data_IF_179145461650
#
_entry.id   IF_179145461650
#
_cell.length_a   1.000
_cell.length_b   1.000
_cell.length_c   1.000
_cell.angle_alpha   90.00
_cell.angle_beta   90.00
_cell.angle_gamma   90.00
#
_symmetry.space_group_name_H-M   'P 1'
#
loop_
_entity.id
_entity.type
_entity.pdbx_description
1 polymer ?
#
# COMPACT_ATOMS: atom_id res chain seq x y z
N UNK A 1 -14.97 -18.90 -7.26
CA UNK A 1 -14.28 -20.54 -7.00
C UNK A 1 -12.51 -20.29 -6.92
N UNK A 2 -11.69 -21.08 -6.08
CA UNK A 2 -10.51 -20.77 -6.14
C UNK A 2 -9.16 -21.75 -6.43
N UNK A 3 -8.58 -21.77 -7.16
CA UNK A 3 -7.81 -22.47 -8.10
C UNK A 3 -6.12 -22.81 -7.19
N UNK A 4 -5.63 -23.90 -7.04
CA UNK A 4 -4.39 -24.14 -6.27
C UNK A 4 -3.54 -24.74 -7.69
N UNK A 5 -2.24 -24.59 -8.24
CA UNK A 5 -1.91 -25.26 -9.46
C UNK A 5 -2.90 -25.73 -10.54
N UNK A 6 -3.90 -24.60 -10.74
CA UNK A 6 -5.01 -25.27 -11.77
C UNK A 6 -6.05 -26.33 -11.06
N UNK A 7 -5.87 -26.90 -9.85
CA UNK A 7 -6.76 -27.73 -9.24
C UNK A 7 -7.87 -26.94 -8.26
N UNK A 8 -9.23 -27.43 -8.04
CA UNK A 8 -10.07 -26.82 -7.33
C UNK A 8 -9.63 -26.42 -5.81
N UNK A 9 -9.47 -25.77 -5.18
CA UNK A 9 -9.32 -26.15 -3.68
C UNK A 9 -10.95 -25.70 -2.64
N UNK A 10 -10.97 -26.92 -2.23
CA UNK A 10 -12.26 -27.43 -1.05
C UNK A 10 -11.70 -26.42 -0.11
N UNK A 11 -12.65 -25.81 0.65
CA UNK A 11 -12.17 -24.72 1.20
C UNK A 11 -12.16 -25.01 2.85
N UNK A 12 -13.38 -26.35 2.64
CA UNK A 12 -13.34 -26.39 4.52
C UNK A 12 -12.27 -26.70 5.35
N UNK A 13 -10.92 -27.12 4.84
CA UNK A 13 -9.98 -27.70 5.86
C UNK A 13 -9.41 -26.05 6.25
N UNK A 14 -9.30 -25.75 4.99
CA UNK A 14 -8.41 -24.36 5.09
C UNK A 14 -8.89 -23.52 6.54
N UNK A 15 -10.40 -23.05 6.00
CA UNK A 15 -11.25 -22.41 6.81
C UNK A 15 -11.09 -22.43 8.11
N UNK A 16 -10.89 -24.08 8.61
CA UNK A 16 -11.16 -24.44 9.86
C UNK A 16 -9.52 -23.77 10.39
N UNK A 17 -8.28 -23.44 9.45
CA UNK A 17 -7.50 -22.82 10.48
C UNK A 17 -8.04 -21.18 11.20
N UNK A 18 -8.52 -20.62 10.41
CA UNK A 18 -8.70 -19.47 10.98
C UNK A 18 -9.95 -19.11 11.78
N UNK A 19 -10.35 -18.27 12.35
CA UNK A 19 -11.02 -17.61 13.47
C UNK A 19 -12.64 -17.27 12.42
N UNK A 20 -13.64 -17.81 12.76
CA UNK A 20 -15.10 -17.42 12.27
C UNK A 20 -15.00 -16.32 11.45
N UNK A 21 -14.96 -15.08 12.23
CA UNK A 21 -14.89 -13.83 11.92
C UNK A 21 -13.43 -13.08 11.50
N UNK A 22 -12.42 -13.90 11.48
CA UNK A 22 -11.37 -13.14 10.94
C UNK A 22 -11.36 -12.73 9.63
N UNK A 23 -10.79 -11.66 9.22
CA UNK A 23 -10.37 -11.29 7.66
C UNK A 23 -10.15 -12.26 6.45
N UNK A 24 -9.31 -13.43 7.10
CA UNK A 24 -8.71 -14.41 6.56
C UNK A 24 -9.94 -15.14 6.22
N UNK A 25 -10.67 -15.37 7.25
CA UNK A 25 -11.75 -16.39 7.23
C UNK A 25 -13.21 -15.94 6.04
N UNK A 26 -13.30 -14.76 6.22
CA UNK A 26 -13.73 -13.75 5.17
C UNK A 26 -13.81 -13.87 3.72
N UNK A 27 -12.55 -12.97 3.48
CA UNK A 27 -12.06 -12.81 2.33
C UNK A 27 -11.79 -14.29 1.76
N UNK A 28 -11.72 -15.92 2.26
CA UNK A 28 -11.93 -17.18 1.75
C UNK A 28 -12.74 -17.50 1.49
N UNK A 29 -13.69 -17.05 2.23
CA UNK A 29 -15.41 -17.62 1.77
C UNK A 29 -15.92 -17.07 0.79
N UNK A 30 -15.50 -15.27 0.82
CA UNK A 30 -16.22 -14.77 -0.14
C UNK A 30 -15.65 -15.13 -1.96
N UNK A 31 -13.85 -15.69 -1.69
CA UNK A 31 -13.51 -16.09 -3.18
C UNK A 31 -13.92 -17.31 -2.90
N UNK A 32 -14.33 -17.98 -2.40
CA UNK A 32 -14.98 -19.03 -2.91
C UNK A 32 -16.26 -19.41 -3.55
N UNK A 33 -17.15 -18.41 -2.72
CA UNK A 33 -18.31 -17.92 -3.43
C UNK A 33 -18.02 -16.70 -4.13
N UNK A 34 -17.39 -16.48 -5.15
CA UNK A 34 -17.54 -15.82 -6.16
C UNK A 34 -17.60 -16.70 -7.42
N UNK A 35 -17.90 -15.35 -8.35
CA UNK A 35 -18.06 -16.05 -9.52
C UNK A 35 -16.65 -15.75 -10.52
N UNK A 36 -15.94 -15.12 -9.94
CA UNK A 36 -14.45 -15.14 -10.56
C UNK A 36 -13.87 -15.89 -9.76
N UNK A 37 -12.71 -16.26 -11.00
CA UNK A 37 -11.78 -17.58 -10.48
C UNK A 37 -10.35 -16.90 -10.23
N UNK A 38 -10.09 -17.47 -8.76
CA UNK A 38 -8.61 -17.03 -8.23
C UNK A 38 -7.78 -17.80 -8.36
N UNK A 39 -6.64 -17.16 -8.68
CA UNK A 39 -5.45 -18.60 -8.93
C UNK A 39 -4.08 -18.48 -8.42
N UNK A 40 -3.64 -19.28 -7.59
CA UNK A 40 -2.88 -19.19 -6.91
C UNK A 40 -1.45 -20.67 -7.30
N UNK A 41 -0.59 -20.33 -7.34
CA UNK A 41 0.51 -21.71 -8.04
C UNK A 41 0.97 -22.29 -6.92
N UNK A 42 0.54 -22.07 -5.36
CA UNK A 42 0.71 -23.23 -4.31
C UNK A 42 -0.07 -22.14 -3.12
N UNK A 43 -0.40 -23.13 -2.14
CA UNK A 43 -1.12 -22.84 -1.14
C UNK A 43 -0.97 -21.75 -0.11
N UNK A 44 0.66 -21.43 -0.17
CA UNK A 44 1.44 -20.70 0.39
C UNK A 44 0.57 -19.26 -0.06
N UNK A 45 0.68 -18.82 -1.43
CA UNK A 45 0.49 -17.82 -1.71
C UNK A 45 -0.66 -17.65 -1.44
N UNK A 46 -1.99 -18.23 -1.33
CA UNK A 46 -3.60 -17.92 -1.26
C UNK A 46 -3.32 -17.25 0.61
N UNK A 47 -2.38 -18.65 1.44
CA UNK A 47 -2.55 -17.96 2.58
C UNK A 47 -1.42 -16.58 2.91
N UNK A 48 -0.88 -16.15 2.56
CA UNK A 48 0.12 -15.03 1.91
C UNK A 48 -0.73 -13.75 1.90
N UNK A 49 -1.92 -14.34 0.63
CA UNK A 49 -3.02 -13.22 0.72
C UNK A 49 -3.90 -12.90 1.47
N UNK A 50 -4.27 -13.61 2.00
CA UNK A 50 -5.10 -13.78 3.02
C UNK A 50 -4.55 -13.01 4.44
N UNK A 51 -3.34 -13.62 4.43
CA UNK A 51 -2.54 -12.82 5.87
C UNK A 51 -2.32 -11.66 5.89
N UNK A 52 -2.21 -10.57 4.30
CA UNK A 52 -1.78 -9.39 4.26
C UNK A 52 -2.94 -9.24 4.41
N UNK A 53 -3.67 -9.50 3.45
CA UNK A 53 -5.29 -8.37 4.13
C UNK A 53 -5.88 -8.54 4.89
N UNK A 54 -5.21 -9.43 6.26
CA UNK A 54 -6.00 -8.72 7.82
C UNK A 54 -5.08 -8.39 8.30
N UNK A 55 -3.52 -7.90 7.97
CA UNK A 55 -2.31 -6.91 8.43
C UNK A 55 -2.84 -5.85 7.87
N UNK A 56 -3.60 -5.36 6.51
CA UNK A 56 -3.85 -4.17 5.94
C UNK A 56 -5.23 -3.36 6.59
N UNK A 57 -5.91 -4.75 7.24
CA UNK A 57 -6.90 -3.95 7.59
C UNK A 57 -6.76 -3.48 9.21
N UNK A 58 -5.65 -4.36 9.92
CA UNK A 58 -4.99 -4.09 11.22
C UNK A 58 -4.39 -2.59 11.00
N UNK A 59 -3.21 -2.96 9.89
CA UNK A 59 -2.82 -1.67 9.90
C UNK A 59 -3.78 -0.39 10.04
N UNK A 60 -4.66 -0.27 9.15
CA UNK A 60 -5.48 0.59 8.77
C UNK A 60 -6.19 1.27 9.99
N UNK A 61 -6.81 -0.04 11.12
CA UNK A 61 -7.25 0.57 12.02
C UNK A 61 -6.00 1.21 12.76
N UNK A 62 -4.64 0.72 13.07
CA UNK A 62 -4.02 1.34 14.07
C UNK A 62 -3.44 2.72 13.59
N UNK A 63 -3.86 2.92 12.49
CA UNK A 63 -3.11 3.84 11.82
C UNK A 63 -3.96 5.04 12.26
N UNK A 64 -5.35 4.74 12.17
CA UNK A 64 -6.74 5.56 12.64
C UNK A 64 -6.53 5.70 13.95
N UNK A 65 -5.68 4.54 15.15
CA UNK A 65 -5.29 5.02 16.34
C UNK A 65 -4.46 6.12 16.40
N UNK A 66 -3.42 6.09 15.83
CA UNK A 66 -2.13 6.53 15.84
C UNK A 66 -2.34 7.98 16.42
N UNK A 67 -3.23 9.02 15.83
CA UNK A 67 -2.90 10.23 16.02
C UNK A 67 -2.48 10.91 15.09
N UNK A 68 -2.23 10.05 13.57
CA UNK A 68 -1.49 10.63 12.39
C UNK A 68 -2.64 12.12 12.42
N UNK A 69 -2.55 13.08 11.86
CA UNK A 69 -3.36 14.07 11.09
C UNK A 69 -3.68 14.09 10.07
N UNK A 70 -4.54 14.39 9.19
CA UNK A 70 -4.26 15.15 7.59
C UNK A 70 -3.69 16.41 7.51
N UNK A 71 -3.12 16.72 6.58
CA UNK A 71 -2.79 17.86 6.17
C UNK A 71 -2.45 18.11 4.60
N UNK A 72 -2.65 18.74 4.18
CA UNK A 72 -2.34 18.76 2.20
C UNK A 72 -1.12 19.11 2.19
N UNK A 73 -0.31 18.97 1.17
CA UNK A 73 1.32 18.61 1.21
C UNK A 73 2.19 20.11 1.62
N UNK A 74 1.63 20.92 1.49
CA UNK A 74 2.25 22.48 1.68
C UNK A 74 2.35 22.17 3.72
N UNK A 75 1.27 21.60 3.92
CA UNK A 75 1.34 21.57 5.83
C UNK A 75 1.63 20.39 6.28
N UNK A 76 2.00 19.18 5.21
CA UNK A 76 2.56 17.90 5.71
C UNK A 76 3.65 18.56 6.82
N UNK A 77 3.49 17.17 7.51
CA UNK A 77 5.23 17.41 8.36
C UNK A 77 5.05 15.51 9.31
N UNK A 78 6.49 15.48 9.43
CA UNK A 78 6.71 14.14 10.23
C UNK A 78 8.02 14.61 10.72
N UNK A 79 8.77 13.34 11.48
CA UNK A 79 8.97 13.18 13.12
C UNK A 79 10.56 12.88 11.82
N UNK A 80 11.58 14.08 12.36
CA UNK A 80 12.90 14.59 11.95
C UNK A 80 13.94 13.96 12.26
N UNK A 81 13.49 12.57 13.44
CA UNK A 81 14.35 11.79 13.64
C UNK A 81 14.39 10.44 12.72
N UNK A 82 13.60 10.58 11.58
CA UNK A 82 13.57 9.54 10.54
C UNK A 82 13.70 9.90 9.43
N UNK A 83 12.87 11.01 8.99
CA UNK A 83 12.15 11.63 7.78
C UNK A 83 12.60 12.45 7.54
N UNK A 84 13.10 13.09 6.43
CA UNK A 84 13.68 14.55 6.04
C UNK A 84 12.31 15.02 5.01
N UNK A 85 11.30 16.00 5.56
CA UNK A 85 10.87 16.61 4.38
C UNK A 85 10.91 16.90 3.35
N UNK A 86 10.45 16.68 2.01
CA UNK A 86 11.03 17.26 0.76
C UNK A 86 10.23 18.58 0.43
N UNK A 87 10.63 19.40 0.06
CA UNK A 87 9.61 20.86 -0.55
C UNK A 87 8.53 20.62 -1.46
N UNK A 88 7.96 19.63 -2.01
CA UNK A 88 6.27 18.82 -2.48
C UNK A 88 5.89 18.15 -1.00
N UNK A 89 6.78 18.10 0.09
CA UNK A 89 5.53 17.64 1.15
C UNK A 89 5.66 16.56 1.28
N UNK A 90 6.74 15.25 1.08
CA UNK A 90 6.88 13.72 1.37
C UNK A 90 7.94 13.87 1.77
N UNK A 91 7.93 12.54 2.57
CA UNK A 91 8.42 12.14 3.69
C UNK A 91 9.32 10.92 3.22
N UNK A 92 10.88 11.56 2.98
CA UNK A 92 12.21 11.11 2.87
C UNK A 92 12.88 10.15 3.65
N UNK A 93 13.21 9.02 4.27
CA UNK A 93 13.72 7.88 4.75
C UNK A 93 14.90 8.85 4.77
N UNK A 94 15.80 9.02 6.14
CA UNK A 94 17.23 9.11 6.42
C UNK A 94 18.01 7.82 5.98
N UNK A 95 19.10 8.11 5.27
CA UNK A 95 20.29 7.03 4.95
C UNK A 95 20.48 6.18 6.19
N UNK A 96 20.68 6.49 7.57
CA UNK A 96 21.19 6.11 9.17
C UNK A 96 19.92 5.30 9.44
N UNK A 97 18.84 5.51 9.11
CA UNK A 97 17.65 4.90 9.84
C UNK A 97 17.20 3.82 9.00
N UNK A 98 16.92 2.96 10.49
CA UNK A 98 16.07 1.69 9.67
C UNK A 98 14.82 1.69 8.90
N UNK A 99 14.35 1.34 8.07
CA UNK A 99 12.99 1.50 7.41
C UNK A 99 11.96 1.06 8.29
N UNK A 100 12.15 0.01 9.09
CA UNK A 100 11.41 -0.56 9.86
C UNK A 100 10.83 -0.35 10.83
N UNK A 101 12.17 0.63 11.43
CA UNK A 101 11.70 1.68 12.53
C UNK A 101 11.05 3.18 12.68
N UNK A 102 11.28 3.76 11.41
CA UNK A 102 10.56 4.85 10.97
C UNK A 102 9.21 4.37 10.22
N UNK A 103 8.78 3.40 9.68
CA UNK A 103 7.36 3.04 9.54
C UNK A 103 6.55 2.88 11.42
N UNK A 104 7.07 2.09 12.00
CA UNK A 104 6.68 1.63 13.00
C UNK A 104 5.97 2.94 14.14
N UNK A 105 7.47 3.79 14.04
CA UNK A 105 7.20 5.34 14.68
C UNK A 105 6.22 5.97 14.23
N UNK A 106 5.62 5.84 12.78
CA UNK A 106 3.81 6.68 12.29
C UNK A 106 3.04 6.05 13.21
N UNK A 107 2.96 5.09 13.47
CA UNK A 107 2.07 4.33 14.09
C UNK A 107 1.98 4.56 15.74
N UNK A 108 3.31 4.38 16.46
CA UNK A 108 3.43 5.14 17.62
C UNK A 108 2.95 6.23 18.03
N UNK A 109 3.77 7.39 17.49
CA UNK A 109 3.98 8.29 17.00
C UNK A 109 3.32 9.58 16.60
N UNK A 110 2.28 8.71 15.77
CA UNK A 110 1.57 9.45 15.17
C UNK A 110 1.17 10.87 15.15
N UNK A 111 1.22 11.97 15.90
CA UNK A 111 1.02 13.26 16.70
C UNK A 111 2.12 14.20 15.71
N UNK A 112 2.90 13.71 15.66
CA UNK A 112 4.40 14.01 15.35
C UNK A 112 4.39 14.12 13.44
N UNK A 113 3.46 13.52 13.05
CA UNK A 113 3.01 13.70 11.83
C UNK A 113 1.98 13.94 11.35
N UNK A 114 1.78 14.40 9.91
CA UNK A 114 0.49 14.95 8.99
C UNK A 114 1.07 14.86 7.71
N UNK A 115 -0.09 14.25 6.63
CA UNK A 115 -0.11 13.84 5.53
C UNK A 115 -1.31 14.10 4.89
N UNK A 116 -1.64 13.59 3.51
CA UNK A 116 -2.90 13.65 2.69
C UNK A 116 -3.42 11.99 2.51
N UNK A 117 -4.50 11.55 2.51
CA UNK A 117 -5.08 10.40 2.02
C UNK A 117 -4.94 9.59 1.47
N UNK A 118 -3.54 9.58 0.03
CA UNK A 118 -3.27 8.76 -0.30
C UNK A 118 -1.96 8.26 0.00
N UNK A 119 -1.29 9.32 0.83
CA UNK A 119 0.41 8.57 1.63
C UNK A 119 0.09 7.98 2.93
N UNK A 120 -1.08 7.96 3.24
CA UNK A 120 -1.93 7.85 4.47
C UNK A 120 -2.36 6.13 3.70
N UNK A 121 -2.57 5.48 2.88
CA UNK A 121 -2.76 4.31 1.84
C UNK A 121 -1.35 3.87 2.04
N UNK A 122 -0.42 4.07 1.42
CA UNK A 122 0.46 3.73 1.07
C UNK A 122 1.55 3.24 2.54
N UNK A 123 1.56 4.43 3.69
CA UNK A 123 1.36 3.92 4.83
C UNK A 123 1.30 2.71 5.24
N UNK A 124 -0.49 2.37 5.84
CA UNK A 124 -0.91 1.28 6.01
C UNK A 124 -0.60 0.05 4.94
N UNK A 125 0.25 0.06 4.36
CA UNK A 125 0.68 -1.05 2.95
C UNK A 125 2.09 -1.04 3.83
N UNK A 126 2.87 -0.44 4.24
CA UNK A 126 4.31 -0.81 4.87
C UNK A 126 3.95 -1.11 6.29
N UNK A 127 2.63 -0.63 7.29
CA UNK A 127 2.58 -1.44 8.01
C UNK A 127 2.43 -3.07 8.52
N UNK A 128 1.11 -2.84 7.22
CA UNK A 128 0.92 -4.70 7.17
C UNK A 128 1.89 -5.70 6.93
N UNK A 129 3.16 -4.96 5.61
CA UNK A 129 3.77 -5.74 5.66
C UNK A 129 5.00 -5.90 6.35
N UNK A 130 4.97 -5.19 7.62
CA UNK A 130 6.29 -5.44 8.73
C UNK A 130 5.58 -6.56 9.84
N UNK A 131 4.29 -6.51 9.21
CA UNK A 131 3.52 -7.48 10.26
C UNK A 131 3.53 -9.11 9.54
N UNK A 132 4.03 -9.16 8.01
CA UNK A 132 4.08 -10.23 7.50
C UNK A 132 5.41 -11.00 7.51
N UNK A 133 6.67 -9.81 7.39
CA UNK A 133 7.78 -9.87 6.76
C UNK A 133 8.56 -9.74 8.53
N UNK A 134 10.03 -10.67 8.36
CA UNK A 134 10.61 -10.40 9.72
C UNK A 134 11.43 -9.33 9.34
N UNK A 135 11.29 -8.40 10.36
CA UNK A 135 12.24 -7.37 10.12
C UNK A 135 13.24 -7.14 9.19
N UNK A 136 14.42 -8.06 9.35
CA UNK A 136 15.22 -8.52 8.48
C UNK A 136 15.01 -8.46 6.53
N UNK A 137 13.99 -9.16 6.45
CA UNK A 137 13.38 -9.16 4.83
C UNK A 137 12.80 -7.74 4.78
N UNK A 138 11.94 -7.47 5.30
CA UNK A 138 11.27 -6.23 5.58
C UNK A 138 12.51 -4.96 5.23
N UNK A 139 13.37 -4.97 6.29
CA UNK A 139 14.70 -3.39 5.46
C UNK A 139 15.40 -4.01 4.07
N UNK A 140 15.35 -4.93 4.20
CA UNK A 140 16.19 -5.43 2.94
C UNK A 140 14.93 -4.80 1.81
N UNK A 141 13.75 -5.64 1.82
CA UNK A 141 13.41 -5.09 0.20
C UNK A 141 12.84 -3.57 0.08
N UNK A 142 13.09 -3.15 1.47
CA UNK A 142 12.37 -1.24 1.54
C UNK A 142 13.44 -0.88 1.92
N UNK A 143 14.26 -0.78 1.29
CA UNK A 143 15.93 0.20 2.32
C UNK A 143 16.11 1.22 1.83
N UNK A 144 14.89 2.16 0.92
CA UNK A 144 14.90 3.43 0.77
C UNK A 144 13.49 3.56 0.35
N UNK A 145 13.03 4.22 1.63
CA UNK A 145 11.31 4.65 1.89
C UNK A 145 11.22 6.36 0.85
N UNK A 146 10.10 6.55 -0.20
CA UNK A 146 9.64 8.03 0.12
C UNK A 146 8.18 7.86 -0.06
N UNK A 147 7.92 8.80 1.00
CA UNK A 147 6.35 8.53 1.11
C UNK A 147 5.82 9.81 0.59
N UNK A 148 5.20 9.81 -0.64
CA UNK A 148 4.53 10.84 -1.37
C UNK A 148 3.72 10.65 -2.22
N UNK A 149 2.33 10.47 -1.98
CA UNK A 149 1.15 9.90 -2.71
C UNK A 149 0.98 8.62 -3.26
N UNK A 150 0.76 8.61 -4.79
CA UNK A 150 1.39 7.61 -5.46
C UNK A 150 2.35 7.35 -6.21
N UNK A 151 3.27 8.53 -6.19
CA UNK A 151 4.82 9.40 -6.57
C UNK A 151 5.94 8.25 -6.25
N UNK A 152 6.62 7.67 -7.30
CA UNK A 152 7.64 7.01 -6.60
C UNK A 152 7.88 5.97 -5.73
N UNK A 153 6.93 5.55 -5.77
CA UNK A 153 6.44 3.83 -4.78
C UNK A 153 7.21 3.02 -5.33
N UNK A 154 7.67 2.26 -3.80
CA UNK A 154 8.69 0.96 -4.59
C UNK A 154 7.81 -0.12 -5.61
N UNK A 155 9.06 -1.01 -6.47
CA UNK A 155 8.76 -1.28 -7.60
C UNK A 155 7.39 -2.34 -6.49
N UNK A 156 7.60 -3.27 -5.66
CA UNK A 156 6.64 -4.21 -5.17
C UNK A 156 5.31 -3.79 -4.80
N UNK A 157 5.00 -2.32 -4.48
CA UNK A 157 3.81 -1.26 -4.06
C UNK A 157 3.27 -0.60 -5.25
N UNK A 158 3.82 -0.32 -6.42
CA UNK A 158 3.46 0.30 -7.44
C UNK A 158 1.90 0.07 -8.35
N UNK A 159 1.39 -1.14 -7.94
CA UNK A 159 -0.03 -1.43 -8.23
C UNK A 159 -0.93 -0.70 -7.36
N UNK A 160 -0.28 -0.80 -5.88
CA UNK A 160 -1.40 -0.14 -5.19
C UNK A 160 -2.29 1.08 -5.67
N UNK A 161 -1.31 2.08 -6.23
CA UNK A 161 -1.56 3.25 -6.44
C UNK A 161 -2.81 3.40 -7.64
N UNK A 162 -3.13 2.58 -8.27
CA UNK A 162 -3.96 2.57 -9.31
C UNK A 162 -4.93 1.51 -9.23
N UNK A 163 -6.48 2.06 -9.26
CA UNK A 163 -7.68 0.81 -9.44
C UNK A 163 -7.64 0.60 -10.49
N UNK A 164 -8.51 -0.65 -9.93
CA UNK A 164 -8.36 -1.56 -11.52
C UNK A 164 -9.93 -2.42 -11.58
N UNK A 165 -10.86 -2.79 -12.25
CA UNK A 165 -11.76 -3.35 -12.27
C UNK A 165 -11.47 -4.49 -11.76
N UNK A 166 -12.55 -5.17 -10.73
CA UNK A 166 -12.28 -6.13 -10.11
C UNK A 166 -13.89 -6.79 -9.73
N UNK A 167 -13.87 -8.18 -9.64
CA UNK A 167 -15.28 -8.55 -10.07
C UNK A 167 -15.79 -8.83 -8.33
N UNK A 168 -14.59 -9.03 -6.94
CA UNK A 168 -15.13 -8.74 -6.17
C UNK A 168 -14.58 -7.61 -5.57
N UNK A 169 -15.35 -7.02 -4.43
CA UNK A 169 -14.85 -6.12 -3.65
C UNK A 169 -13.94 -6.56 -2.28
N UNK A 170 -12.87 -6.92 -1.71
CA UNK A 170 -12.70 -7.68 -0.57
C UNK A 170 -12.17 -7.07 0.59
N UNK A 171 -11.96 -7.46 1.85
CA UNK A 171 -11.63 -6.99 3.24
C UNK A 171 -10.06 -6.26 2.68
N UNK A 172 -9.53 -5.79 3.01
CA UNK A 172 -8.21 -4.97 2.62
C UNK A 172 -8.09 -4.62 1.52
N UNK A 173 -9.05 -4.56 0.61
CA UNK A 173 -8.94 -3.83 -0.66
C UNK A 173 -9.00 -1.89 -0.74
N UNK A 174 -7.82 -0.84 -1.37
CA UNK A 174 -8.29 -0.07 -0.97
C UNK A 174 -9.23 0.46 -2.77
N UNK A 175 -9.97 0.96 -2.10
CA UNK A 175 -11.70 1.34 -2.83
C UNK A 175 -11.01 3.36 -2.85
N UNK A 176 -12.57 3.53 -3.48
CA UNK A 176 -12.27 5.02 -3.73
C UNK A 176 -13.90 5.59 -3.94
N UNK A 177 -14.19 6.52 -3.07
CA UNK A 177 -15.74 7.03 -3.08
C UNK A 177 -15.18 8.71 -3.58
N UNK A 178 -16.28 8.95 -5.31
CA UNK A 178 -15.90 9.71 -5.96
C UNK A 178 -16.70 10.90 -5.15
N UNK A 179 -16.24 12.36 -5.93
CA UNK A 179 -17.11 13.62 -5.46
C UNK A 179 -17.32 13.80 -6.97
N UNK A 180 -18.27 13.44 -7.97
CA UNK A 180 -17.69 14.37 -9.25
C UNK A 180 -18.26 15.98 -9.61
N UNK A 181 -18.56 16.72 -8.66
CA UNK A 181 -19.14 17.86 -8.53
C UNK A 181 -18.53 18.74 -7.28
N UNK A 182 -16.99 18.29 -7.10
CA UNK A 182 -16.75 18.91 -5.85
C UNK A 182 -16.49 20.72 -5.97
N UNK A 183 -16.52 21.40 -4.54
CA UNK A 183 -16.46 22.61 -4.73
C UNK A 183 -14.89 22.68 -4.65
N UNK A 184 -14.61 24.09 -6.39
CA UNK A 184 -13.19 24.55 -6.43
C UNK A 184 -12.40 25.39 -5.30
N UNK A 185 -13.45 25.22 -3.95
CA UNK A 185 -12.49 25.57 -2.46
C UNK A 185 -11.79 24.55 -2.06
N UNK A 186 -12.67 23.34 -2.30
CA UNK A 186 -12.62 22.48 -1.34
C UNK A 186 -12.06 21.09 -2.73
N UNK A 187 -10.99 21.25 -3.23
CA UNK A 187 -10.77 20.24 -4.08
C UNK A 187 -9.85 19.29 -3.88
N UNK A 188 -9.73 19.14 -2.42
CA UNK A 188 -9.22 18.36 -1.54
C UNK A 188 -10.26 17.01 -1.33
N UNK A 189 -11.18 17.35 -1.12
CA UNK A 189 -12.86 16.34 -1.02
C UNK A 189 -13.29 16.13 -2.26
N UNK A 190 -12.67 16.01 -3.52
CA UNK A 190 -12.82 15.47 -4.75
C UNK A 190 -13.22 13.92 -4.85
N UNK A 191 -12.84 13.35 -3.70
CA UNK A 191 -13.18 12.08 -3.07
C UNK A 191 -12.06 11.10 -2.05
N UNK A 192 -12.39 10.35 -1.51
CA UNK A 192 -11.92 9.52 -0.74
C UNK A 192 -10.90 8.37 -1.38
N UNK A 193 -9.75 7.90 -1.04
CA UNK A 193 -9.20 6.48 -0.97
C UNK A 193 -9.33 6.17 0.55
N UNK A 194 -9.86 4.97 0.15
CA UNK A 194 -10.26 4.07 1.55
C UNK A 194 -9.82 2.27 1.75
N UNK A 195 -9.22 2.10 2.63
CA UNK A 195 -9.25 0.75 2.84
C UNK A 195 -11.03 0.20 3.92
N UNK A 196 -10.97 -1.28 2.55
CA UNK A 196 -12.34 -1.71 3.12
C UNK A 196 -12.27 -3.08 4.80
N UNK A 197 -13.22 -2.38 5.27
CA UNK A 197 -13.16 -2.98 6.59
C UNK A 197 -14.41 -3.70 6.97
N UNK A 198 -14.32 -4.81 7.91
CA UNK A 198 -15.64 -5.91 8.13
C UNK A 198 -16.42 -5.09 8.63
N UNK A 199 -17.66 -5.63 9.10
CA UNK A 199 -19.06 -5.22 9.21
C UNK A 199 -19.24 -3.93 8.15
N UNK A 200 -18.99 -3.66 6.92
CA UNK A 200 -19.38 -2.73 5.95
C UNK A 200 -18.72 -1.29 6.28
N UNK A 201 -17.80 -1.38 7.26
CA UNK A 201 -16.71 -0.64 7.62
C UNK A 201 -15.59 0.36 6.47
N UNK A 202 -15.38 1.00 6.46
CA UNK A 202 -14.20 1.64 5.46
C UNK A 202 -13.19 2.70 6.77
N UNK A 203 -11.64 2.82 6.26
CA UNK A 203 -11.12 3.39 7.01
C UNK A 203 -10.74 4.97 5.47
N UNK A 204 -11.02 6.09 6.14
CA UNK A 204 -10.34 7.42 5.03
C UNK A 204 -9.36 8.05 6.33
N UNK A 205 -8.46 8.32 5.49
CA UNK A 205 -7.53 9.04 6.30
C UNK A 205 -7.99 10.28 6.09
N UNK A 206 -8.64 10.77 7.79
CA UNK A 206 -8.78 12.57 7.93
C UNK A 206 -10.56 12.27 8.27
N UNK A 207 -10.60 11.04 7.50
CA UNK A 207 -12.24 10.67 8.00
C UNK A 207 -12.65 9.91 8.87
N UNK A 208 -11.29 8.78 9.32
CA UNK A 208 -11.52 8.11 9.71
C UNK A 208 -12.43 6.76 10.12
N UNK A 209 -13.20 6.10 10.61
CA UNK A 209 -13.98 5.34 10.29
C UNK A 209 -14.62 4.56 10.75
N UNK A 210 -15.58 4.95 9.24
CA UNK A 210 -17.14 4.96 9.38
C UNK A 210 -18.04 3.93 7.91
N UNK A 211 -18.78 4.06 8.36
CA UNK A 211 -20.07 3.48 6.90
C UNK A 211 -19.89 4.22 5.67
N UNK A 212 -20.45 3.23 4.65
CA UNK A 212 -20.37 4.23 3.10
C UNK A 212 -20.99 5.71 3.36
N UNK A 213 -22.41 5.32 4.03
CA UNK A 213 -22.84 6.25 3.95
C UNK A 213 -22.87 8.26 4.66
N UNK A 214 -22.13 7.53 5.60
CA UNK A 214 -20.89 8.56 6.34
C UNK A 214 -19.80 9.63 5.00
N UNK A 215 -18.92 8.85 4.15
CA UNK A 215 -18.19 9.46 3.41
C UNK A 215 -18.85 10.25 2.45
N UNK A 216 -20.40 9.72 1.85
CA UNK A 216 -21.11 10.28 0.84
C UNK A 216 -21.52 11.08 1.46
N UNK A 217 -21.44 12.03 2.75
CA UNK A 217 -22.54 12.71 3.52
C UNK A 217 -21.19 14.13 3.35
N UNK A 218 -20.31 13.44 3.76
CA UNK A 218 -19.45 14.26 4.02
C UNK A 218 -18.97 14.90 2.74
N UNK A 219 -18.74 14.49 1.41
CA UNK A 219 -18.26 14.69 0.31
C UNK A 219 -19.63 15.61 -0.59
N UNK A 220 -20.79 14.96 0.00
CA UNK A 220 -22.07 15.88 -0.54
C UNK A 220 -22.04 17.35 -0.40
N UNK A 221 -21.90 17.26 1.23
CA UNK A 221 -21.32 18.67 1.81
C UNK A 221 -20.61 19.87 1.14
N UNK A 222 -19.40 19.44 0.46
CA UNK A 222 -18.54 20.02 -0.18
C UNK A 222 -18.15 20.07 -1.64
N UNK A 223 -19.70 20.08 -2.45
CA UNK A 223 -20.41 20.24 -3.21
C UNK A 223 -20.16 21.39 -4.27
N UNK A 224 -20.09 22.07 -5.33
CA UNK A 224 -20.68 23.27 -6.13
C UNK A 224 -21.84 23.61 -5.67
N UNK A 225 -22.01 24.57 -5.71
CA UNK A 225 -23.53 25.42 -5.64
C UNK A 225 -23.72 24.79 -6.77
N UNK A 226 -25.60 24.39 -6.35
CA UNK A 226 -26.52 23.82 -7.81
C UNK A 226 -25.78 22.26 -7.61
N UNK A 227 -25.29 21.94 -7.60
CA UNK A 227 -24.62 20.48 -7.71
C UNK A 227 -25.72 19.49 -7.76
N UNK A 228 -26.21 18.84 -8.91
CA UNK A 228 -27.07 17.50 -8.83
C UNK A 228 -26.99 16.11 -8.86
N UNK A 229 -25.71 16.34 -8.92
CA UNK A 229 -24.99 14.59 -8.70
C UNK A 229 -23.98 14.59 -7.63
N UNK A 230 -24.56 13.32 -6.64
CA UNK A 230 -24.47 12.16 -5.62
C UNK A 230 -22.80 11.93 -5.69
N UNK A 231 -22.00 12.35 -4.63
CA UNK A 231 -21.05 11.67 -4.35
C UNK A 231 -20.79 10.14 -4.51
N UNK A 232 -20.37 9.25 -4.77
CA UNK A 232 -20.96 7.70 -4.79
C UNK A 232 -19.34 6.83 -4.73
N UNK A 233 -19.96 5.85 -4.23
CA UNK A 233 -18.74 4.30 -4.41
C UNK A 233 -18.27 4.08 -5.36
N UNK A 234 -17.18 4.10 -6.04
CA UNK A 234 -16.89 3.45 -7.31
C UNK A 234 -16.59 1.20 -7.01
N UNK A 235 -18.07 1.35 -7.23
CA UNK A 235 -18.28 -0.25 -7.35
C UNK A 235 -17.20 -0.74 -8.28
N UNK A 236 -16.89 -1.81 -8.38
CA UNK A 236 -16.18 -3.15 -8.80
C UNK A 236 -14.85 -2.56 -9.38
N UNK A 237 -13.78 -1.29 -8.33
CA UNK A 237 -12.81 -0.38 -8.80
C UNK A 237 -12.22 -0.57 -7.30
N UNK A 238 -10.94 -1.04 -7.50
CA UNK A 238 -10.00 -1.55 -6.33
C UNK A 238 -9.06 -1.65 -6.97
N UNK A 239 -8.00 -1.31 -5.92
CA UNK A 239 -6.02 -0.98 -5.80
C UNK A 239 -5.96 -2.17 -5.04
N UNK A 240 -4.99 -3.37 -5.18
CA UNK A 240 -4.32 -4.36 -5.02
C UNK A 240 -2.72 -4.28 -5.21
N UNK A 241 -2.16 -4.50 -3.84
CA UNK A 241 -0.94 -5.15 -4.46
C UNK A 241 -0.44 -6.32 -4.82
N UNK A 242 0.08 -6.45 -5.92
CA UNK A 242 0.93 -7.82 -5.98
C UNK A 242 0.96 -8.66 -5.23
N UNK A 243 0.13 -9.41 -4.64
CA UNK A 243 0.65 -10.43 -3.42
C UNK A 243 1.45 -11.55 -4.09
N UNK A 244 1.69 -12.08 -5.19
CA UNK A 244 2.22 -13.35 -5.46
C UNK A 244 3.70 -12.52 -5.66
N UNK A 245 4.01 -11.43 -6.45
CA UNK A 245 5.09 -11.02 -6.27
C UNK A 245 5.67 -10.41 -4.87
N UNK A 246 5.00 -9.68 -3.88
CA UNK A 246 5.68 -9.62 -2.80
C UNK A 246 5.69 -11.04 -1.81
N UNK A 247 4.78 -11.75 -2.14
CA UNK A 247 5.42 -13.12 -1.76
C UNK A 247 6.56 -14.06 -2.00
N UNK A 248 6.83 -13.94 -3.38
CA UNK A 248 7.58 -14.74 -4.05
C UNK A 248 9.07 -13.62 -3.13
N UNK A 249 9.00 -12.72 -3.38
CA UNK A 249 9.86 -11.49 -3.37
C UNK A 249 10.51 -12.04 -1.40
N UNK A 250 9.66 -12.24 -0.44
CA UNK A 250 9.47 -12.61 0.82
C UNK A 250 10.80 -14.06 0.94
N UNK A 251 10.63 -14.72 0.09
CA UNK A 251 11.36 -15.94 0.04
C UNK A 251 12.89 -15.83 -0.35
N UNK A 252 13.39 -14.96 -1.04
CA UNK A 252 14.62 -14.30 -1.52
C UNK A 252 15.56 -14.48 -0.58
N UNK A 253 16.52 -15.40 0.01
CA UNK A 253 17.48 -15.00 1.18
C UNK A 253 18.57 -13.90 0.67
N UNK A 254 19.25 -13.43 1.31
CA UNK A 254 19.99 -12.02 0.86
C UNK A 254 21.14 -12.81 0.89
N UNK A 255 21.36 -12.04 -0.77
CA UNK A 255 22.77 -12.40 -1.27
C UNK A 255 23.74 -12.09 -0.33
N UNK A 256 24.48 -13.30 -0.13
CA UNK A 256 25.91 -13.49 0.70
C UNK A 256 26.30 -12.65 -0.24
N UNK A 257 27.28 -11.26 0.61
CA UNK A 257 27.94 -10.19 0.13
C UNK A 257 29.37 -11.22 -0.18
N UNK A 258 29.88 -11.14 -1.51
CA UNK A 258 31.03 -12.05 -1.68
C UNK A 258 31.94 -11.62 -0.65
N UNK A 259 32.65 -12.49 0.46
CA UNK A 259 33.39 -11.97 1.21
C UNK A 259 34.60 -11.40 0.89
N UNK A 260 35.36 -10.34 1.25
CA UNK A 260 36.39 -9.35 1.02
C UNK A 260 36.76 -10.44 0.34
N UNK A 261 37.88 -10.81 -1.18
CA UNK A 261 38.81 -11.20 -1.25
C UNK A 261 39.72 -9.94 -1.66
N UNK A 262 41.02 -10.15 -1.10
CA UNK A 262 42.16 -9.66 -0.40
C UNK A 262 42.23 -8.91 -1.90
N UNK A 263 43.14 -7.80 -2.26
CA UNK A 263 42.80 -7.34 -3.33
C UNK A 263 44.60 -7.71 -4.13
N UNK A 264 44.24 -8.23 -5.04
CA UNK A 264 45.49 -8.25 -5.75
C UNK A 264 45.89 -7.33 -6.96
N UNK A 265 46.33 -6.39 -6.77
CA UNK A 265 46.57 -5.26 -7.82
C UNK A 265 46.85 -5.74 -9.23
N UNK A 266 46.32 -5.70 -10.16
CA UNK A 266 46.06 -5.40 -11.65
C UNK A 266 46.60 -3.89 -11.85
N UNK A 267 47.23 -3.41 -12.51
CA UNK A 267 47.21 -2.23 -13.57
C UNK A 267 46.82 -2.42 -14.51
N UNK A 268 45.90 -1.49 -14.83
CA UNK A 268 45.31 -1.61 -16.26
C UNK A 268 45.90 -0.24 -16.83
N UNK A 269 47.05 -0.47 -17.84
CA UNK A 269 47.04 0.70 -19.02
C UNK A 269 46.22 1.13 -19.43
N UNK A 270 45.31 2.08 -19.66
CA UNK A 270 44.55 3.01 -20.85
C UNK A 270 45.03 3.19 -22.24
N UNK A 271 44.37 2.25 -23.07
CA UNK A 271 44.54 2.32 -24.62
C UNK A 271 43.92 3.51 -24.94
N UNK A 272 44.04 4.55 -25.08
CA UNK A 272 42.98 5.58 -25.68
C UNK A 272 43.28 5.37 -27.45
N UNK A 273 41.85 5.59 -28.18
CA UNK A 273 41.78 5.67 -29.20
C UNK A 273 40.92 6.45 -30.00
N UNK A 274 41.51 7.32 -30.40
CA UNK A 274 40.78 8.48 -31.59
C UNK A 274 39.46 8.51 -32.24
N UNK A 275 38.31 9.61 -31.80
CA UNK A 275 37.20 9.03 -32.11
C UNK A 275 37.17 9.76 -34.11
N UNK A 276 36.48 9.53 -34.63
CA UNK A 276 36.28 8.98 -36.10
C UNK A 276 35.50 10.95 -36.14
N UNK A 277 36.03 11.40 -37.54
CA UNK A 277 35.18 12.64 -37.95
C UNK A 277 34.25 12.88 -38.43
N UNK A 278 33.50 13.80 -37.92
CA UNK A 278 32.30 14.42 -38.78
C UNK A 278 32.25 14.42 -40.14
N UNK A 279 30.88 13.71 -40.38
CA UNK A 279 30.06 13.76 -41.99
C UNK A 279 29.94 15.30 -42.17
N UNK A 280 30.44 16.09 -43.22
CA UNK A 280 29.61 17.59 -43.89
C UNK A 280 28.75 16.76 -44.84
N UNK A 281 27.48 17.69 -44.68
CA UNK A 281 26.56 17.56 -45.73
C UNK A 281 26.09 16.79 -46.56
#
# INVERSE_FOLDING_TARGET
MILISGSPLQINDLAGEYAENSVERQVLEQMAGSTATYRYDSLDQLKFELTLRGRIVDAAVALNRSGLNFAAFHKSRCNPDYWERTDNGGFLLKSDVKPSDAIRDIFMNGNLYATECATAMVIVYYGALLEVYSEEVFNRLFSSIYLMDWHELDPLLSEVGTPRQVADILLGDRCYFRNPEVSPLTPELQGENVIVLPNGLFYGHGLGIAPADYFIRVLNANRMEGATQSAYFMENYAARPDFKRLEAAGRVPARQSPAQQPSTQRTSALRWRPFPPPIMR
#
